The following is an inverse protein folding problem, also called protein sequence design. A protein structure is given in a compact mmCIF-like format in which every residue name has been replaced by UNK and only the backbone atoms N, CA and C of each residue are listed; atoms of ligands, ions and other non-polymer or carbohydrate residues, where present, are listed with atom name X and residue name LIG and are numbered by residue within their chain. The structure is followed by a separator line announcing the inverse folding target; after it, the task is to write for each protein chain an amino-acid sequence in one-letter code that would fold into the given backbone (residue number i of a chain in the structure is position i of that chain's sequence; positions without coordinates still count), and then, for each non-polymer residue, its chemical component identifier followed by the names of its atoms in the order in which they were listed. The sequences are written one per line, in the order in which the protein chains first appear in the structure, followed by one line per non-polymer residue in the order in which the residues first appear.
data_IF_861097596287
#
_entry.id   IF_861097596287
#
_cell.length_a   1.000
_cell.length_b   1.000
_cell.length_c   1.000
_cell.angle_alpha   90.00
_cell.angle_beta   90.00
_cell.angle_gamma   90.00
#
_symmetry.space_group_name_H-M   'P 1'
#
loop_
_entity.id
_entity.type
_entity.pdbx_description
1 polymer ?
#
# COMPACT_ATOMS: atom_id res chain seq x y z
N UNK A 1 10.84 31.35 -2.73
CA UNK A 1 10.77 30.09 -3.17
C UNK A 1 11.80 29.87 -4.25
N UNK A 2 11.65 30.16 -5.34
CA UNK A 2 12.17 30.08 -6.63
C UNK A 2 14.13 30.84 -6.64
N UNK A 3 13.74 31.71 -5.82
CA UNK A 3 15.22 32.83 -5.50
C UNK A 3 15.67 31.66 -4.43
N UNK A 4 15.88 30.51 -3.85
CA UNK A 4 16.42 29.83 -3.26
C UNK A 4 16.81 28.41 -3.48
N UNK A 5 15.61 28.06 -4.24
CA UNK A 5 16.02 26.36 -4.55
C UNK A 5 15.22 26.28 -5.82
N UNK A 6 15.43 27.67 -6.83
CA UNK A 6 14.97 27.16 -8.52
C UNK A 6 13.90 26.42 -8.88
N UNK A 7 14.28 25.30 -9.84
CA UNK A 7 13.25 24.35 -10.14
C UNK A 7 12.79 23.46 -9.73
N UNK A 8 13.83 22.99 -8.14
CA UNK A 8 13.15 22.54 -7.54
C UNK A 8 12.20 22.71 -6.20
N UNK A 9 11.97 24.24 -6.47
CA UNK A 9 10.69 25.18 -5.81
C UNK A 9 9.29 24.26 -5.85
N UNK A 10 8.75 24.17 -5.23
CA UNK A 10 7.45 23.64 -4.98
C UNK A 10 6.44 24.63 -5.65
N UNK A 11 5.44 24.33 -6.99
CA UNK A 11 4.58 25.29 -7.79
C UNK A 11 3.64 25.92 -6.57
N UNK A 12 3.25 27.27 -6.95
CA UNK A 12 2.47 27.83 -6.91
C UNK A 12 1.15 27.11 -6.35
N UNK A 13 0.69 26.25 -6.93
CA UNK A 13 -0.48 25.39 -6.98
C UNK A 13 -0.40 24.55 -5.72
N UNK A 14 1.19 23.51 -5.14
CA UNK A 14 1.21 23.25 -3.89
C UNK A 14 1.39 23.93 -3.22
N UNK A 15 1.86 24.94 -2.95
CA UNK A 15 2.22 26.36 -2.38
C UNK A 15 0.69 26.46 -1.43
N UNK A 16 -0.25 26.99 -2.47
CA UNK A 16 -1.86 27.38 -1.76
C UNK A 16 -2.06 26.17 -1.15
N UNK A 17 -2.44 24.87 -1.74
CA UNK A 17 -2.90 23.66 -1.44
C UNK A 17 -2.20 23.40 -0.04
N UNK A 18 -0.75 23.67 0.45
CA UNK A 18 -0.56 23.51 1.87
C UNK A 18 -0.98 24.49 3.13
N UNK A 19 -1.21 25.70 2.03
CA UNK A 19 -1.92 26.85 2.82
C UNK A 19 -3.41 26.66 3.35
N UNK A 20 -3.73 26.30 2.36
CA UNK A 20 -5.51 25.96 2.98
C UNK A 20 -5.32 24.72 4.38
N UNK A 21 -4.38 23.66 4.14
CA UNK A 21 -4.63 22.55 4.38
C UNK A 21 -4.18 23.08 5.95
N UNK A 22 -3.24 23.89 6.22
CA UNK A 22 -2.53 24.36 7.53
C UNK A 22 -3.99 25.36 8.01
N UNK A 23 -4.41 26.18 7.49
CA UNK A 23 -5.52 26.82 8.25
C UNK A 23 -6.75 25.96 8.15
N UNK A 24 -7.08 24.90 7.95
CA UNK A 24 -8.06 23.66 8.29
C UNK A 24 -7.31 23.31 9.54
N UNK A 25 -6.15 23.28 10.05
CA UNK A 25 -5.93 22.74 11.12
C UNK A 25 -4.71 21.29 11.00
N UNK A 26 -4.46 21.18 9.93
CA UNK A 26 -3.53 20.14 9.73
C UNK A 26 -2.14 20.40 10.16
N UNK A 27 -1.43 19.99 11.19
CA UNK A 27 0.18 20.42 11.50
C UNK A 27 1.15 19.24 11.26
N UNK A 28 0.82 18.39 10.23
CA UNK A 28 1.71 16.85 9.82
C UNK A 28 2.02 17.46 8.68
N UNK A 29 3.31 17.68 8.32
CA UNK A 29 3.89 17.37 6.78
C UNK A 29 4.29 16.28 6.25
N UNK A 30 3.88 15.11 7.27
CA UNK A 30 3.98 13.65 6.54
C UNK A 30 2.51 13.30 5.39
N UNK A 31 2.59 13.55 4.75
CA UNK A 31 1.97 12.55 3.79
C UNK A 31 0.69 11.82 4.75
N UNK A 32 -0.82 11.91 4.14
CA UNK A 32 -1.83 11.61 5.12
C UNK A 32 -1.70 9.96 4.42
N UNK A 33 -2.23 8.61 5.08
CA UNK A 33 -2.03 7.61 4.65
C UNK A 33 -3.16 8.20 3.37
N UNK A 34 -2.48 7.68 1.84
CA UNK A 34 -3.74 7.11 1.10
C UNK A 34 -3.91 5.63 0.94
N UNK A 35 -5.21 5.91 1.08
CA UNK A 35 -5.78 4.80 0.64
C UNK A 35 -5.65 4.66 -0.95
N UNK A 36 -4.51 3.86 -1.16
CA UNK A 36 -4.31 3.82 -2.65
C UNK A 36 -4.54 1.97 -2.74
N UNK A 37 -5.62 2.20 -4.09
CA UNK A 37 -5.72 0.69 -4.07
C UNK A 37 -4.98 -0.64 -3.65
N UNK A 38 -5.38 -1.06 -3.50
CA UNK A 38 -4.27 -2.08 -1.81
C UNK A 38 -3.44 -2.77 -3.54
N UNK A 39 -2.62 -2.10 -3.62
CA UNK A 39 -0.94 -3.12 -5.07
C UNK A 39 -0.34 -4.13 -4.83
N UNK A 40 -0.84 -4.75 -3.59
CA UNK A 40 -0.59 -5.96 -3.30
C UNK A 40 -1.71 -6.56 -2.68
N UNK A 41 -2.13 -7.96 -3.65
CA UNK A 41 -3.08 -8.93 -3.24
C UNK A 41 -2.71 -9.96 -2.07
N UNK A 42 -1.91 -9.16 -0.97
CA UNK A 42 -1.51 -9.50 -0.02
C UNK A 42 -2.20 -8.77 1.10
N UNK A 43 -4.05 -8.74 1.07
CA UNK A 43 -4.81 -8.23 2.22
C UNK A 43 -4.69 -8.88 3.35
N UNK A 44 -4.99 -9.41 4.52
CA UNK A 44 -5.51 -10.05 5.95
C UNK A 44 -5.84 -10.92 5.29
N UNK A 45 -6.71 -11.05 5.03
CA UNK A 45 -7.84 -12.04 4.15
C UNK A 45 -7.16 -12.80 3.22
N UNK A 46 -6.42 -12.85 2.26
CA UNK A 46 -5.63 -13.49 1.64
C UNK A 46 -4.35 -14.40 2.53
N UNK A 47 -3.98 -13.64 3.61
CA UNK A 47 -2.60 -13.69 4.53
C UNK A 47 -3.36 -15.02 5.09
N UNK A 48 -4.64 -14.59 6.10
CA UNK A 48 -5.05 -16.00 7.10
C UNK A 48 -5.60 -16.83 6.06
N UNK A 49 -6.17 -17.15 4.85
CA UNK A 49 -6.60 -17.87 4.11
C UNK A 49 -5.08 -18.79 3.48
N UNK A 50 -4.49 -18.42 3.07
CA UNK A 50 -2.47 -19.30 3.16
C UNK A 50 -2.54 -20.17 4.25
N UNK A 51 -2.66 -19.26 5.66
CA UNK A 51 -2.63 -19.56 6.54
C UNK A 51 -3.42 -20.79 6.77
N UNK A 52 -4.38 -20.80 6.48
CA UNK A 52 -5.87 -22.02 6.70
C UNK A 52 -5.12 -23.07 6.32
N UNK A 53 -5.17 -22.74 4.76
CA UNK A 53 -4.59 -23.89 3.89
C UNK A 53 -3.46 -24.89 4.37
N UNK A 54 -2.61 -24.08 4.84
CA UNK A 54 -1.23 -24.80 5.46
C UNK A 54 -1.19 -25.49 6.69
N UNK A 55 -2.41 -24.97 7.46
CA UNK A 55 -2.48 -25.53 8.84
C UNK A 55 -3.01 -26.85 8.40
N UNK A 56 -4.57 -27.03 7.92
CA UNK A 56 -5.18 -28.21 7.02
C UNK A 56 -4.14 -28.69 6.43
N UNK A 57 -3.17 -28.73 5.46
CA UNK A 57 -2.25 -29.61 5.28
C UNK A 57 -1.11 -29.13 4.86
N UNK A 58 0.27 -29.45 5.62
CA UNK A 58 1.28 -28.94 5.60
C UNK A 58 2.06 -29.46 4.26
N UNK A 59 1.65 -30.47 3.62
CA UNK A 59 2.22 -30.72 1.75
C UNK A 59 1.48 -29.64 0.50
N UNK A 60 0.34 -28.78 1.35
CA UNK A 60 -0.15 -28.33 0.35
C UNK A 60 0.77 -27.24 -0.63
N UNK A 61 1.24 -27.88 -1.65
CA UNK A 61 1.15 -26.99 -2.59
C UNK A 61 1.15 -25.92 -3.64
N UNK A 62 2.16 -24.64 -3.80
CA UNK A 62 1.59 -23.12 -4.34
C UNK A 62 0.70 -23.57 -4.88
N UNK A 63 0.73 -24.18 -6.57
CA UNK A 63 -0.58 -24.60 -7.13
C UNK A 63 -1.70 -24.99 -7.03
N UNK A 64 -1.76 -25.96 -5.46
CA UNK A 64 -3.52 -25.98 -4.94
C UNK A 64 -3.37 -24.55 -4.20
N UNK A 65 -2.72 -23.99 -3.49
CA UNK A 65 -3.33 -22.44 -2.87
C UNK A 65 -3.66 -21.73 -4.17
N UNK A 66 -2.97 -21.49 -5.23
CA UNK A 66 -3.36 -20.45 -6.33
C UNK A 66 -4.98 -21.17 -6.77
N UNK A 67 -5.27 -22.61 -7.19
CA UNK A 67 -6.25 -22.76 -7.53
C UNK A 67 -7.12 -22.46 -6.27
N UNK A 68 -7.24 -22.68 -5.22
CA UNK A 68 -7.99 -22.25 -4.30
C UNK A 68 -8.18 -21.20 -3.98
N UNK A 69 -7.73 -20.27 -3.62
CA UNK A 69 -7.77 -18.46 -3.87
C UNK A 69 -7.39 -17.71 -4.78
N UNK A 70 -7.54 -18.26 -5.52
CA UNK A 70 -7.29 -17.45 -6.93
C UNK A 70 -6.21 -16.49 -7.17
N UNK A 71 -4.95 -16.49 -6.22
CA UNK A 71 -4.41 -15.10 -5.91
C UNK A 71 -3.29 -15.68 -6.79
N UNK A 72 -2.21 -15.10 -7.03
CA UNK A 72 -0.97 -15.16 -7.99
C UNK A 72 0.23 -16.29 -7.10
N UNK A 73 1.05 -17.07 -7.51
CA UNK A 73 2.09 -17.59 -6.79
C UNK A 73 2.95 -16.78 -6.64
N UNK A 74 3.11 -15.53 -6.73
CA UNK A 74 4.05 -14.35 -6.59
C UNK A 74 3.72 -13.84 -4.77
N UNK A 75 2.22 -13.87 -4.81
CA UNK A 75 1.32 -13.19 -3.78
C UNK A 75 1.71 -14.22 -2.42
N UNK A 76 1.41 -15.71 -2.87
CA UNK A 76 1.40 -16.51 -1.84
C UNK A 76 3.27 -16.60 -1.32
N UNK A 77 4.44 -16.46 -2.40
CA UNK A 77 6.12 -16.58 -2.08
C UNK A 77 5.83 -15.24 -1.12
N UNK A 78 4.98 -14.19 -1.00
CA UNK A 78 5.65 -12.96 -0.46
C UNK A 78 4.59 -13.08 0.75
N UNK A 79 3.86 -14.17 1.39
CA UNK A 79 3.00 -14.31 2.42
C UNK A 79 3.60 -15.62 3.22
N UNK A 80 4.58 -16.36 2.42
CA UNK A 80 5.70 -16.98 3.25
C UNK A 80 6.75 -16.91 3.28
#
# INVERSE_FOLDING_TARGET
LNSTFGDEAPSKTTIYRWYTEFNRGRSSLSEEFREDRPKSVVVPENIDAVRELILQDRHVTYREIEASLGISGTSIHSIL
#
